data_IF_643919277732
#
_entry.id   IF_643919277732
#
_cell.length_a   1.000
_cell.length_b   1.000
_cell.length_c   1.000
_cell.angle_alpha   90.00
_cell.angle_beta   90.00
_cell.angle_gamma   90.00
#
_symmetry.space_group_name_H-M   'P 1'
#
loop_
_entity.id
_entity.type
_entity.pdbx_description
1 polymer ?
#
# COMPACT_ATOMS: atom_id res chain seq x y z
N UNK A 1 -2.56 -22.95 1.16
CA UNK A 1 -2.46 -22.64 -0.09
C UNK A 1 -4.19 -21.69 -0.63
N UNK A 2 -5.66 -21.94 -0.34
CA UNK A 2 -6.27 -21.46 -0.61
C UNK A 2 -6.35 -19.41 -0.34
N UNK A 3 -5.66 -19.20 1.07
CA UNK A 3 -5.77 -17.64 1.45
C UNK A 3 -4.79 -17.20 0.66
N UNK A 4 -3.84 -17.57 0.16
CA UNK A 4 -2.49 -17.00 -0.67
C UNK A 4 -2.83 -16.97 -1.88
N UNK A 5 -4.02 -17.79 -2.50
CA UNK A 5 -4.74 -17.33 -4.12
C UNK A 5 -5.44 -16.40 -3.58
N UNK A 6 -6.20 -16.08 -2.68
CA UNK A 6 -7.28 -15.06 -2.02
C UNK A 6 -6.77 -13.91 -2.02
N UNK A 7 -5.47 -13.92 -1.12
CA UNK A 7 -4.55 -12.93 -1.43
C UNK A 7 -4.26 -12.09 -2.57
N UNK A 8 -3.72 -12.54 -3.50
CA UNK A 8 -2.82 -12.98 -4.34
C UNK A 8 -4.11 -11.85 -5.75
N UNK A 9 -5.37 -12.70 -5.85
CA UNK A 9 -6.84 -12.17 -6.60
C UNK A 9 -7.04 -10.58 -6.47
N UNK A 10 -7.14 -10.90 -4.87
CA UNK A 10 -7.89 -9.53 -3.88
C UNK A 10 -6.62 -8.24 -3.99
N UNK A 11 -5.58 -8.40 -4.01
CA UNK A 11 -4.23 -7.77 -4.15
C UNK A 11 -4.26 -6.28 -5.13
N UNK A 12 -4.89 -6.73 -6.06
CA UNK A 12 -4.90 -5.98 -7.16
C UNK A 12 -5.60 -4.95 -7.24
N UNK A 13 -6.44 -5.17 -6.92
CA UNK A 13 -8.34 -5.02 -6.92
C UNK A 13 -8.38 -3.38 -6.80
N UNK A 14 -7.60 -2.96 -5.65
CA UNK A 14 -7.95 -1.34 -4.92
C UNK A 14 -7.63 -0.63 -6.56
N UNK A 15 -6.31 -1.24 -6.36
CA UNK A 15 -5.89 -0.26 -7.58
C UNK A 15 -6.67 -0.01 -8.89
N UNK A 16 -7.26 -0.70 -9.23
CA UNK A 16 -7.73 -0.98 -10.63
C UNK A 16 -9.41 -0.59 -9.99
N UNK A 17 -10.24 -0.21 -8.97
CA UNK A 17 -11.27 -0.22 -8.88
C UNK A 17 -11.64 0.88 -8.00
N UNK A 18 -10.63 1.78 -7.13
CA UNK A 18 -10.83 2.89 -6.55
C UNK A 18 -9.90 4.01 -6.93
N UNK A 19 -8.88 3.61 -6.70
CA UNK A 19 -7.22 4.62 -7.14
C UNK A 19 -7.58 5.37 -8.23
N UNK A 20 -7.29 4.32 -9.54
CA UNK A 20 -7.35 4.99 -11.03
C UNK A 20 -8.64 5.98 -11.17
N UNK A 21 -10.25 5.73 -10.94
CA UNK A 21 -11.47 6.09 -11.12
C UNK A 21 -10.94 8.16 -10.30
N UNK A 22 -10.50 7.75 -9.46
CA UNK A 22 -10.50 8.51 -8.36
C UNK A 22 -9.13 9.79 -8.91
N UNK A 23 -8.29 9.01 -9.07
CA UNK A 23 -7.32 9.83 -9.59
C UNK A 23 -7.39 10.41 -11.16
N UNK A 24 -8.12 10.28 -12.01
CA UNK A 24 -8.75 9.92 -13.54
C UNK A 24 -9.39 11.69 -13.38
N UNK A 25 -10.28 11.62 -12.26
CA UNK A 25 -11.38 13.06 -11.86
C UNK A 25 -10.52 14.32 -11.42
N UNK A 26 -9.78 13.75 -10.18
CA UNK A 26 -8.62 15.02 -9.79
C UNK A 26 -7.93 15.67 -11.11
N UNK A 27 -7.05 14.74 -12.02
CA UNK A 27 -5.80 14.94 -12.70
C UNK A 27 -6.63 15.36 -14.04
N UNK A 28 -5.56 15.99 -14.67
CA UNK A 28 -6.12 16.69 -16.38
C UNK A 28 -5.50 15.00 -17.09
N UNK A 29 -6.63 15.18 -17.75
CA UNK A 29 -6.50 13.91 -19.09
C UNK A 29 -4.51 13.77 -19.62
N UNK A 30 -4.21 15.44 -19.95
CA UNK A 30 -2.87 15.57 -20.67
C UNK A 30 -2.05 15.02 -20.06
N UNK A 31 -2.28 14.81 -18.75
CA UNK A 31 -0.71 14.19 -17.52
C UNK A 31 -1.14 13.25 -16.93
N UNK A 32 -1.98 12.19 -17.19
CA UNK A 32 -2.39 11.33 -16.22
C UNK A 32 -1.32 9.82 -16.59
N UNK A 33 -1.06 9.70 -17.69
CA UNK A 33 0.46 8.32 -17.61
C UNK A 33 1.25 8.71 -17.15
N UNK A 34 1.76 10.01 -17.24
CA UNK A 34 2.90 10.66 -16.23
C UNK A 34 2.71 10.39 -14.60
N UNK A 35 1.44 11.02 -14.23
CA UNK A 35 1.31 10.90 -12.85
C UNK A 35 1.11 9.55 -12.27
N UNK A 36 0.52 8.62 -13.19
CA UNK A 36 0.06 7.27 -12.71
C UNK A 36 1.89 6.58 -13.07
N UNK A 37 2.60 6.80 -13.56
CA UNK A 37 4.16 6.20 -13.95
C UNK A 37 4.42 6.86 -12.63
N UNK A 38 5.07 7.91 -12.09
CA UNK A 38 5.66 8.33 -11.01
C UNK A 38 4.84 7.72 -9.93
N UNK A 39 4.00 7.48 -9.64
CA UNK A 39 2.79 6.92 -8.27
C UNK A 39 3.49 5.42 -8.38
N UNK A 40 3.66 4.82 -9.09
CA UNK A 40 3.76 3.19 -9.10
C UNK A 40 5.31 3.24 -9.39
N UNK A 41 6.23 4.11 -9.51
CA UNK A 41 7.45 4.30 -9.49
C UNK A 41 8.20 4.56 -8.09
N UNK A 42 7.36 5.62 -7.74
CA UNK A 42 7.67 5.76 -6.13
C UNK A 42 7.31 4.48 -5.10
N UNK A 43 6.03 3.85 -5.38
CA UNK A 43 5.60 2.79 -4.27
C UNK A 43 6.54 1.54 -5.06
N UNK A 44 6.96 1.52 -5.98
CA UNK A 44 8.22 -0.07 -6.42
C UNK A 44 9.25 0.05 -5.76
N UNK A 45 9.76 2.10 -5.60
CA UNK A 45 10.95 2.12 -4.90
C UNK A 45 10.72 1.80 -3.60
N UNK A 46 9.54 2.41 -2.65
CA UNK A 46 9.43 1.82 -1.15
C UNK A 46 8.87 0.67 -1.55
N UNK A 47 8.46 -0.33 -2.36
CA UNK A 47 8.61 -1.61 -1.51
C UNK A 47 10.13 -2.54 -2.28
N UNK A 48 10.94 -1.87 -3.06
CA UNK A 48 12.22 -2.84 -3.14
C UNK A 48 12.96 -2.32 -2.35
N UNK A 49 13.26 -1.00 -1.94
CA UNK A 49 14.58 -0.99 -0.84
C UNK A 49 13.83 -1.06 1.12
N UNK A 50 12.55 -0.84 1.37
CA UNK A 50 12.14 -0.85 2.53
C UNK A 50 11.66 -2.41 3.01
N UNK A 51 10.82 -3.11 1.92
CA UNK A 51 10.36 -3.94 2.54
C UNK A 51 11.18 -5.32 2.71
N UNK A 52 12.62 -5.63 2.34
CA UNK A 52 13.68 -6.63 2.50
C UNK A 52 14.26 -5.91 3.68
N UNK A 53 14.55 -4.84 4.08
CA UNK A 53 14.73 -4.10 5.20
C UNK A 53 14.42 -4.11 6.34
N UNK A 54 12.76 -4.25 6.47
CA UNK A 54 11.78 -3.92 7.32
C UNK A 54 11.58 -5.59 7.95
N UNK A 55 11.55 -6.60 7.05
CA UNK A 55 11.05 -7.87 7.28
C UNK A 55 12.58 -8.32 8.47
N UNK A 56 13.60 -8.64 7.89
CA UNK A 56 14.61 -8.99 8.55
C UNK A 56 15.25 -8.37 9.45
N UNK A 57 14.97 -6.80 9.74
CA UNK A 57 14.73 -6.22 11.22
C UNK A 57 14.02 -6.45 12.41
N UNK A 58 12.81 -6.63 11.61
CA UNK A 58 11.66 -7.00 12.70
C UNK A 58 11.74 -8.42 13.13
N UNK A 59 12.19 -8.81 12.21
CA UNK A 59 12.07 -10.62 12.33
C UNK A 59 13.47 -10.82 13.77
N UNK A 60 14.60 -9.84 13.57
CA UNK A 60 16.07 -9.89 14.15
C UNK A 60 15.72 -9.64 15.38
N UNK A 61 15.22 -8.06 15.45
CA UNK A 61 14.86 -7.07 16.64
C UNK A 61 13.94 -7.50 17.31
N UNK A 62 12.71 -7.83 16.89
CA UNK A 62 11.47 -7.63 17.66
C UNK A 62 11.20 -9.16 18.08
N UNK A 63 11.42 -9.93 16.94
CA UNK A 63 10.86 -11.58 17.16
C UNK A 63 12.01 -12.66 17.50
N UNK A 64 13.15 -11.96 17.80
CA UNK A 64 14.42 -13.11 18.12
C UNK A 64 14.69 -13.98 17.36
N UNK A 65 14.29 -13.69 15.54
CA UNK A 65 15.07 -14.67 14.92
C UNK A 65 16.40 -15.07 14.91
N UNK A 66 17.46 -16.29 15.28
CA UNK A 66 18.84 -16.26 15.70
C UNK A 66 18.97 -16.91 14.20
N UNK A 67 19.62 -16.47 13.95
CA UNK A 67 20.32 -16.33 12.20
C UNK A 67 21.93 -17.53 12.57
N UNK A 68 21.26 -18.88 12.26
CA UNK A 68 22.44 -20.09 12.44
C UNK A 68 23.00 -20.41 10.93
N UNK A 69 24.60 -20.54 10.96
CA UNK A 69 25.11 -20.98 9.69
C UNK A 69 24.56 -22.72 9.53
N UNK A 70 23.86 -23.21 9.93
CA UNK A 70 23.69 -24.40 10.24
C UNK A 70 22.57 -24.62 9.21
N UNK A 71 22.63 -25.72 8.28
CA UNK A 71 21.34 -26.22 7.12
C UNK A 71 20.40 -26.41 7.73
N UNK A 72 18.99 -26.01 7.39
CA UNK A 72 17.70 -26.27 8.27
C UNK A 72 17.66 -27.96 8.86
N UNK A 73 18.38 -28.53 7.82
CA UNK A 73 17.78 -30.22 8.28
C UNK A 73 18.88 -30.80 9.33
N UNK A 74 19.64 -29.83 9.52
CA UNK A 74 20.61 -30.05 11.08
C UNK A 74 20.34 -29.18 12.19
N UNK A 75 19.36 -28.11 11.91
CA UNK A 75 18.57 -27.44 13.08
C UNK A 75 17.85 -27.96 14.16
N UNK A 76 17.86 -28.09 15.26
CA UNK A 76 17.62 -28.07 16.17
C UNK A 76 16.00 -28.08 16.04
N UNK A 77 14.54 -28.58 16.46
CA UNK A 77 13.51 -28.61 16.24
C UNK A 77 12.84 -27.65 17.06
N UNK A 78 13.34 -27.28 18.04
CA UNK A 78 12.88 -26.32 18.81
C UNK A 78 13.18 -25.21 18.38
N UNK A 79 14.72 -24.48 17.49
CA UNK A 79 14.99 -23.13 17.16
C UNK A 79 14.37 -23.29 15.80
N UNK A 80 14.23 -24.31 14.97
CA UNK A 80 13.06 -24.19 13.52
C UNK A 80 11.92 -23.41 13.70
N UNK A 81 11.26 -23.98 14.91
CA UNK A 81 9.99 -23.73 14.84
C UNK A 81 9.94 -22.50 15.60
N UNK A 82 10.57 -21.89 16.68
CA UNK A 82 10.62 -20.52 16.80
C UNK A 82 11.51 -19.54 15.64
N UNK A 83 12.29 -20.04 14.98
CA UNK A 83 12.69 -18.94 13.60
C UNK A 83 11.51 -19.24 12.30
N UNK A 84 10.43 -20.49 12.57
CA UNK A 84 9.55 -20.08 11.50
C UNK A 84 8.71 -19.47 12.10
N UNK A 85 8.05 -19.72 12.89
CA UNK A 85 7.18 -18.35 13.86
C UNK A 85 7.61 -16.72 13.71
N UNK A 86 8.68 -16.18 14.12
CA UNK A 86 9.54 -15.47 14.00
C UNK A 86 9.33 -14.42 12.82
N UNK A 87 9.65 -15.39 11.28
CA UNK A 87 9.52 -14.73 10.50
C UNK A 87 8.78 -14.79 9.81
N UNK A 88 7.27 -15.82 10.40
CA UNK A 88 5.79 -15.77 9.86
C UNK A 88 5.63 -14.45 10.04
N UNK A 89 5.14 -14.48 11.76
CA UNK A 89 4.82 -13.10 11.92
C UNK A 89 5.60 -11.87 11.83
N UNK A 90 6.69 -12.15 11.27
CA UNK A 90 7.56 -10.96 10.87
C UNK A 90 6.84 -9.98 8.95
N UNK A 91 6.88 -11.22 8.27
CA UNK A 91 6.30 -11.45 6.83
C UNK A 91 4.20 -10.87 7.62
N UNK A 92 3.76 -11.71 8.04
CA UNK A 92 2.41 -11.02 8.52
C UNK A 92 2.20 -9.57 8.57
N UNK A 93 3.08 -9.29 9.62
CA UNK A 93 2.77 -7.23 10.02
C UNK A 93 2.91 -6.81 8.76
N UNK A 94 4.39 -7.03 8.20
CA UNK A 94 5.01 -6.23 7.00
C UNK A 94 3.87 -5.90 6.13
N UNK A 95 2.98 -6.75 5.78
CA UNK A 95 1.98 -7.60 4.90
C UNK A 95 0.69 -6.71 5.29
N UNK A 96 0.33 -7.38 6.87
CA UNK A 96 -1.25 -6.39 7.04
C UNK A 96 -1.11 -5.22 7.49
N UNK A 97 -0.22 -4.16 8.01
CA UNK A 97 -0.26 -3.27 8.39
C UNK A 97 -0.32 -2.17 7.05
N UNK A 98 0.80 -2.07 6.15
CA UNK A 98 0.44 -1.53 5.08
C UNK A 98 -1.33 -1.36 4.12
N UNK A 99 -1.56 -2.76 4.12
CA UNK A 99 -3.24 -2.62 4.12
C UNK A 99 -3.71 -2.28 4.85
N UNK A 100 -3.92 -2.26 6.37
CA UNK A 100 -4.67 -1.67 7.05
C UNK A 100 -4.72 -0.36 6.76
N UNK A 101 -3.67 0.77 6.39
CA UNK A 101 -3.31 1.87 6.18
C UNK A 101 -4.35 2.28 5.20
N UNK A 102 -3.93 1.48 3.96
CA UNK A 102 -4.37 1.65 3.07
C UNK A 102 -5.66 1.59 2.90
N UNK A 103 -6.28 0.91 3.41
CA UNK A 103 -7.86 0.99 3.67
C UNK A 103 -8.56 1.91 4.62
N UNK A 104 -7.90 2.43 5.59
CA UNK A 104 -8.11 3.17 6.54
C UNK A 104 -7.97 4.69 5.51
N UNK A 105 -7.03 5.01 5.08
CA UNK A 105 -6.61 5.89 3.66
C UNK A 105 -7.77 6.76 2.95
N UNK A 106 -8.01 5.11 2.71
CA UNK A 106 -8.76 4.82 1.59
C UNK A 106 -10.87 5.09 1.58
N UNK A 107 -10.39 4.80 3.07
CA UNK A 107 -12.13 5.62 4.18
C UNK A 107 -12.56 6.19 4.21
N UNK A 108 -10.97 7.16 4.56
CA UNK A 108 -10.88 8.70 4.93
C UNK A 108 -11.58 9.65 3.93
N UNK A 109 -10.56 9.14 2.52
CA UNK A 109 -10.49 10.01 1.10
C UNK A 109 -12.15 9.72 0.99
N UNK A 110 -12.72 8.61 0.95
CA UNK A 110 -13.61 8.69 0.35
C UNK A 110 -14.98 9.39 0.96
N UNK A 111 -14.51 9.36 2.13
CA UNK A 111 -15.40 10.13 3.35
C UNK A 111 -15.46 11.80 3.29
N UNK A 112 -13.94 12.05 2.75
CA UNK A 112 -13.77 13.24 2.45
C UNK A 112 -14.16 13.91 1.70
N UNK A 113 -13.93 13.12 0.73
CA UNK A 113 -13.83 13.55 -0.96
C UNK A 113 -15.14 13.90 -1.65
N UNK A 114 -16.50 13.58 -0.67
CA UNK A 114 -17.97 14.57 -0.93
C UNK A 114 -17.84 16.05 -0.90
N UNK A 115 -17.25 16.35 0.35
CA UNK A 115 -17.25 17.85 0.86
C UNK A 115 -16.16 18.07 -0.24
N UNK A 116 -14.71 17.79 -0.40
CA UNK A 116 -13.95 18.54 -0.96
C UNK A 116 -14.83 18.80 -2.34
N UNK A 117 -15.03 18.03 -3.12
CA UNK A 117 -15.88 17.98 -4.37
C UNK A 117 -16.66 19.22 -4.77
N UNK A 118 -17.59 19.22 -3.31
CA UNK A 118 -18.67 20.39 -3.23
C UNK A 118 -18.12 21.58 -3.39
N UNK A 119 -16.58 21.81 -2.72
CA UNK A 119 -15.91 23.11 -2.52
C UNK A 119 -15.00 23.40 -3.71
N UNK A 120 -15.14 22.06 -4.90
CA UNK A 120 -14.10 22.20 -5.93
C UNK A 120 -15.07 22.65 -7.23
N UNK A 121 -16.11 22.07 -7.19
CA UNK A 121 -17.38 22.34 -8.20
C UNK A 121 -18.10 24.30 -7.81
N UNK A 122 -18.07 24.49 -6.71
CA UNK A 122 -18.51 26.30 -6.26
C UNK A 122 -17.58 26.92 -6.39
N UNK A 123 -16.14 26.82 -6.30
CA UNK A 123 -15.10 27.42 -6.56
C UNK A 123 -14.74 27.70 -8.07
N UNK A 124 -14.80 26.11 -9.26
CA UNK A 124 -15.19 26.76 -10.47
C UNK A 124 -16.39 27.01 -11.05
N UNK A 125 -17.61 27.39 -10.56
CA UNK A 125 -18.97 28.30 -10.84
C UNK A 125 -18.45 29.38 -10.26
N UNK A 126 -17.74 30.18 -9.21
CA UNK A 126 -17.09 31.19 -9.00
C UNK A 126 -16.96 31.71 -9.98
N UNK A 127 -15.34 30.96 -10.54
CA UNK A 127 -14.25 31.63 -11.74
C UNK A 127 -15.10 32.26 -13.00
N UNK A 128 -16.11 31.03 -13.81
CA UNK A 128 -16.94 31.19 -14.58
C UNK A 128 -18.03 32.23 -14.49
N UNK A 129 -18.23 32.54 -13.31
CA UNK A 129 -19.25 33.89 -13.61
C UNK A 129 -17.96 35.31 -13.11
N UNK A 130 -16.84 35.12 -13.06
CA UNK A 130 -16.19 36.37 -13.33
C UNK A 130 -15.77 36.46 -14.31
N UNK A 131 -15.31 35.29 -14.90
CA UNK A 131 -15.17 35.25 -16.30
C UNK A 131 -16.33 35.57 -17.76
N UNK A 132 -17.38 35.55 -16.83
CA UNK A 132 -18.72 35.67 -17.69
C UNK A 132 -18.93 37.05 -17.73
N UNK A 133 -18.40 37.68 -16.12
CA UNK A 133 -19.09 39.40 -16.18
C UNK A 133 -18.14 40.39 -17.40
N UNK A 134 -17.03 39.93 -17.52
CA UNK A 134 -16.00 40.88 -18.67
C UNK A 134 -16.00 40.35 -19.95
#
# INVERSE_FOLDING_TARGET
AGCFLMLGCLSGWPHVTTLRPILTDVVSQKCHATVFAVIYACGAIVAGLLAVSTVDVLSQQFLGYINTPLPISRMPDALRHHNQRALGYSLFIVTAVPWMVSVCLLSLLHVTYGRDRQKADDRQVAIRGEVGEK
#
